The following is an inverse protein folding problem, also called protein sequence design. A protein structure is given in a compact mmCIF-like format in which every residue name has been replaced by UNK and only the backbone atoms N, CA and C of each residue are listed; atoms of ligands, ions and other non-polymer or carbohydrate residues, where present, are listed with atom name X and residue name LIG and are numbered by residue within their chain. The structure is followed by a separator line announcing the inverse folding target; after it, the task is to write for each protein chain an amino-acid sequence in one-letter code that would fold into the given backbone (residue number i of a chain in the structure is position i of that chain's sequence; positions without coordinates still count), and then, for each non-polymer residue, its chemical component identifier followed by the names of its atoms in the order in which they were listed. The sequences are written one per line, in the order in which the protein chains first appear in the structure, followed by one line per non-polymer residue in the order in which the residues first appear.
data_IF_369449623703
#
_entry.id   IF_369449623703
#
_cell.length_a   1.000
_cell.length_b   1.000
_cell.length_c   1.000
_cell.angle_alpha   90.00
_cell.angle_beta   90.00
_cell.angle_gamma   90.00
#
_symmetry.space_group_name_H-M   'P 1'
#
loop_
_entity.id
_entity.type
_entity.pdbx_description
1 polymer ?
#
# COMPACT_ATOMS: atom_id res chain seq x y z
N UNK A 1 16.01 8.97 -6.07
CA UNK A 1 15.31 7.51 -5.68
C UNK A 1 14.11 7.43 -5.49
N UNK A 2 13.12 6.49 -5.95
CA UNK A 2 11.87 6.49 -5.95
C UNK A 2 11.76 6.51 -4.14
N UNK A 3 10.75 7.47 -4.17
CA UNK A 3 9.70 7.50 -2.59
C UNK A 3 9.21 6.70 -2.39
N UNK A 4 8.98 6.15 -1.41
CA UNK A 4 7.62 5.08 -1.30
C UNK A 4 7.25 5.83 0.22
N UNK A 5 5.53 5.72 0.37
CA UNK A 5 5.44 6.43 1.78
C UNK A 5 4.49 5.13 2.19
N UNK A 6 4.99 4.67 3.36
CA UNK A 6 4.57 3.65 4.00
C UNK A 6 3.89 4.57 5.62
N UNK A 7 2.58 3.88 5.47
CA UNK A 7 1.41 4.12 6.53
C UNK A 7 0.78 2.81 7.13
N UNK A 8 1.58 3.58 8.56
CA UNK A 8 1.12 1.97 9.64
C UNK A 8 2.25 1.40 9.62
N UNK A 9 2.59 1.17 11.12
CA UNK A 9 3.72 0.86 11.65
C UNK A 9 3.23 -0.83 12.29
N UNK A 10 2.50 -1.16 12.40
CA UNK A 10 2.03 -2.88 13.06
C UNK A 10 3.09 -4.05 12.25
N UNK A 11 2.71 -5.41 13.18
CA UNK A 11 3.83 -6.17 12.47
C UNK A 11 4.15 -6.03 11.19
N UNK A 12 2.74 -5.79 10.30
CA UNK A 12 3.34 -6.27 8.78
C UNK A 12 4.49 -5.20 8.45
N UNK A 13 4.33 -3.77 8.57
CA UNK A 13 4.83 -3.13 8.25
C UNK A 13 6.55 -3.20 9.23
N UNK A 14 6.40 -3.76 10.46
CA UNK A 14 7.91 -3.78 11.11
C UNK A 14 8.64 -5.04 10.28
N UNK A 15 7.93 -5.89 9.76
CA UNK A 15 8.54 -6.85 9.01
C UNK A 15 9.49 -6.16 7.49
N UNK A 16 8.31 -5.58 6.80
CA UNK A 16 8.11 -4.66 5.49
C UNK A 16 9.31 -3.99 5.41
N UNK A 17 9.89 -3.12 6.60
CA UNK A 17 10.92 -1.82 6.33
C UNK A 17 12.05 -2.63 6.17
N UNK A 18 12.75 -3.68 6.87
CA UNK A 18 13.92 -4.04 6.72
C UNK A 18 14.37 -4.53 5.37
N UNK A 19 12.98 -5.06 4.92
CA UNK A 19 12.95 -5.28 3.10
C UNK A 19 13.79 -4.26 2.41
N UNK A 20 12.50 -3.55 2.17
CA UNK A 20 12.57 -2.26 1.70
C UNK A 20 13.83 -0.83 1.26
N UNK A 21 14.00 -1.09 2.87
CA UNK A 21 15.43 -0.53 3.63
C UNK A 21 17.49 -1.31 2.22
N UNK A 22 16.84 -1.79 1.75
CA UNK A 22 17.76 -2.70 0.72
C UNK A 22 17.45 -2.21 -0.13
N UNK A 23 16.46 -2.25 -0.87
CA UNK A 23 15.60 -1.51 -2.40
C UNK A 23 16.34 0.04 -2.48
N UNK A 24 16.56 0.42 -3.98
CA UNK A 24 16.24 1.58 -4.31
C UNK A 24 15.65 3.07 -3.84
N UNK A 25 14.93 2.98 -2.54
CA UNK A 25 14.06 3.54 -2.28
C UNK A 25 14.50 4.68 -1.18
N UNK A 26 13.16 5.53 -1.25
CA UNK A 26 13.65 6.50 0.28
C UNK A 26 12.23 6.36 0.66
N UNK A 27 12.24 5.80 1.83
CA UNK A 27 10.89 5.14 2.42
C UNK A 27 10.58 5.94 3.44
N UNK A 28 9.53 7.02 3.48
CA UNK A 28 9.00 7.37 4.40
C UNK A 28 8.14 6.67 5.27
N UNK A 29 8.30 6.66 6.25
CA UNK A 29 7.55 5.35 7.43
C UNK A 29 6.49 6.54 8.14
N UNK A 30 5.02 6.32 8.49
CA UNK A 30 4.06 7.39 8.53
C UNK A 30 3.49 6.47 9.73
N UNK A 31 2.89 6.55 11.23
CA UNK A 31 2.16 6.08 11.67
C UNK A 31 1.41 7.34 12.73
N UNK A 32 0.14 6.89 13.65
CA UNK A 32 0.04 7.63 14.60
C UNK A 32 -0.17 7.69 15.52
N UNK A 33 0.49 6.57 15.90
CA UNK A 33 0.76 5.92 17.40
C UNK A 33 2.22 6.09 17.83
N UNK A 34 2.31 6.80 18.86
CA UNK A 34 3.75 7.38 19.41
C UNK A 34 3.97 6.03 20.09
N UNK A 35 3.46 5.51 20.81
CA UNK A 35 3.54 4.12 20.88
C UNK A 35 4.69 2.73 20.12
N UNK A 36 4.46 3.28 18.70
CA UNK A 36 5.08 2.00 18.12
C UNK A 36 6.30 3.13 17.11
N UNK A 37 6.44 4.69 17.83
CA UNK A 37 7.73 5.15 17.32
C UNK A 37 8.94 4.31 17.76
N UNK A 38 9.89 3.63 16.23
CA UNK A 38 11.23 2.46 16.45
C UNK A 38 12.13 3.44 17.44
N UNK A 39 12.76 2.22 18.19
CA UNK A 39 13.81 2.78 19.74
C UNK A 39 15.41 2.75 19.17
N UNK A 40 15.44 1.53 17.97
CA UNK A 40 16.89 1.47 17.34
C UNK A 40 16.75 2.30 16.28
N UNK A 41 18.29 2.66 15.97
CA UNK A 41 18.52 3.33 14.81
C UNK A 41 17.53 2.95 13.07
N UNK A 42 17.19 3.78 12.87
CA UNK A 42 16.80 3.34 11.02
C UNK A 42 18.15 3.13 10.06
N UNK A 43 17.78 2.39 8.82
CA UNK A 43 18.60 2.68 8.09
C UNK A 43 18.72 4.03 7.17
N UNK A 44 19.20 4.22 6.63
CA UNK A 44 19.96 5.49 6.23
C UNK A 44 18.70 6.57 5.23
N UNK A 45 18.03 5.41 4.62
CA UNK A 45 16.90 5.31 3.03
C UNK A 45 15.64 5.46 4.27
N UNK A 46 15.79 5.67 5.61
CA UNK A 46 14.00 5.11 6.09
C UNK A 46 13.78 6.39 7.15
N UNK A 47 13.14 7.16 6.95
CA UNK A 47 12.60 8.21 7.69
C UNK A 47 10.92 8.00 8.43
N UNK A 48 11.46 8.15 9.93
CA UNK A 48 10.36 7.63 10.02
C UNK A 48 9.53 9.11 11.24
N UNK A 49 7.63 8.81 10.84
CA UNK A 49 7.11 10.31 11.58
C UNK A 49 5.92 9.70 12.31
N UNK A 50 5.90 9.98 14.02
CA UNK A 50 4.64 10.06 14.15
C UNK A 50 3.75 11.23 13.58
N UNK A 51 2.68 11.18 13.33
CA UNK A 51 1.28 12.18 12.97
C UNK A 51 0.26 12.30 13.34
N UNK A 52 -0.71 12.60 14.00
CA UNK A 52 -1.43 12.57 14.97
C UNK A 52 -2.67 12.75 13.72
N UNK A 53 -2.38 12.77 12.58
CA UNK A 53 -3.11 13.24 11.25
C UNK A 53 -2.76 13.26 9.81
N UNK A 54 -2.31 11.38 9.84
CA UNK A 54 -1.47 10.99 8.78
C UNK A 54 -1.79 11.39 7.47
N UNK A 55 -3.23 11.80 7.11
CA UNK A 55 -3.99 11.85 6.52
C UNK A 55 -3.11 12.66 5.09
N UNK A 56 -3.05 14.30 6.38
CA UNK A 56 -2.06 15.76 5.92
C UNK A 56 -0.56 15.49 5.26
N UNK A 57 -0.11 14.07 5.39
CA UNK A 57 1.44 14.11 4.47
C UNK A 57 0.90 13.39 3.03
N UNK A 58 -0.08 13.17 2.68
CA UNK A 58 -0.17 12.95 1.17
C UNK A 58 -0.12 14.31 0.45
N UNK A 59 -0.91 15.50 0.81
CA UNK A 59 -0.42 16.74 0.09
C UNK A 59 1.48 17.18 -0.25
N UNK A 60 2.18 16.51 0.89
CA UNK A 60 3.97 16.48 1.11
C UNK A 60 4.22 15.38 0.24
N UNK A 61 4.13 14.76 -0.37
CA UNK A 61 4.43 14.00 -1.08
C UNK A 61 5.02 14.16 -2.38
N UNK A 62 6.63 14.17 -2.63
CA UNK A 62 6.85 14.26 -4.33
C UNK A 62 6.23 13.47 -5.31
N UNK A 63 6.19 14.69 -6.30
CA UNK A 63 5.50 13.90 -7.61
C UNK A 63 5.81 12.50 -7.74
N UNK A 64 5.31 11.43 -8.34
CA UNK A 64 5.80 10.19 -8.22
C UNK A 64 6.01 9.14 -7.68
N UNK A 65 5.90 9.97 -5.81
CA UNK A 65 5.77 8.32 -5.11
C UNK A 65 5.09 7.53 -4.72
N UNK A 66 5.16 6.49 -4.61
CA UNK A 66 4.45 5.21 -4.17
C UNK A 66 3.80 5.41 -2.56
N UNK A 67 2.18 4.75 -2.77
CA UNK A 67 1.83 5.08 -1.46
C UNK A 67 1.33 3.55 -1.17
N UNK A 68 2.07 3.10 -0.12
CA UNK A 68 1.15 1.96 0.91
C UNK A 68 0.80 2.02 2.56
N UNK A 69 -0.60 1.55 1.86
CA UNK A 69 -1.34 1.89 3.48
C UNK A 69 -1.52 0.50 4.22
N UNK A 70 -1.29 0.61 5.26
CA UNK A 70 -1.65 -0.80 6.07
C UNK A 70 -2.02 -0.16 7.86
N UNK A 71 -2.62 0.73 7.75
CA UNK A 71 -2.91 0.95 9.49
C UNK A 71 -3.52 -0.27 10.34
N UNK A 72 -3.72 0.33 11.09
CA UNK A 72 -4.55 -0.70 12.31
C UNK A 72 -6.44 -0.19 12.13
N UNK A 73 -6.63 0.87 11.74
CA UNK A 73 -8.22 1.90 11.25
C UNK A 73 -8.28 1.58 10.06
N UNK A 74 -9.35 1.08 9.57
CA UNK A 74 -10.08 0.54 8.18
C UNK A 74 -10.57 2.68 7.82
N UNK A 75 -10.89 3.33 8.83
CA UNK A 75 -11.67 4.44 8.47
C UNK A 75 -10.12 5.11 8.27
N UNK A 76 -8.80 5.00 8.79
CA UNK A 76 -7.72 5.63 8.40
C UNK A 76 -7.08 5.40 7.29
N UNK A 77 -7.33 3.86 6.83
CA UNK A 77 -6.73 3.67 5.82
C UNK A 77 -7.72 4.16 4.66
N UNK A 78 -9.27 4.10 4.65
CA UNK A 78 -9.86 4.44 3.47
C UNK A 78 -9.97 5.93 2.91
N UNK A 79 -9.60 7.11 4.55
CA UNK A 79 -9.11 8.45 4.35
C UNK A 79 -8.05 8.69 3.22
N UNK A 80 -6.78 7.94 3.79
CA UNK A 80 -5.75 7.80 3.23
C UNK A 80 -5.98 6.97 1.30
N UNK A 81 -6.58 6.45 1.49
CA UNK A 81 -6.73 5.99 0.17
C UNK A 81 -7.03 7.02 -0.71
N UNK A 82 -8.44 7.33 -0.30
CA UNK A 82 -9.19 8.75 -0.95
C UNK A 82 -8.19 9.28 -1.13
N UNK A 83 -7.77 10.02 -0.41
CA UNK A 83 -6.72 11.12 -0.36
C UNK A 83 -5.67 11.10 -1.39
N UNK A 84 -5.04 10.15 -1.25
CA UNK A 84 -4.02 9.84 -2.45
C UNK A 84 -4.38 9.63 -3.61
N UNK A 85 -5.86 8.74 -4.21
CA UNK A 85 -6.24 8.69 -5.40
C UNK A 85 -6.71 9.97 -5.72
N UNK A 86 -6.73 10.62 -5.45
CA UNK A 86 -7.33 12.07 -5.60
C UNK A 86 -6.12 12.94 -6.10
N UNK A 87 -5.27 12.36 -5.26
CA UNK A 87 -3.56 13.32 -6.04
C UNK A 87 -3.43 13.27 -6.98
N UNK A 88 -3.37 13.71 -8.48
CA UNK A 88 -3.24 13.55 -9.71
C UNK A 88 -1.23 13.11 -9.87
N UNK A 89 -0.37 12.99 -8.66
CA UNK A 89 0.73 12.82 -8.92
C UNK A 89 1.45 11.46 -8.19
N UNK A 90 -0.01 10.87 -7.78
CA UNK A 90 1.28 9.92 -7.26
C UNK A 90 0.27 8.46 -8.01
N UNK A 91 1.64 7.90 -8.94
CA UNK A 91 0.94 7.08 -10.03
C UNK A 91 0.62 5.26 -8.91
N UNK A 92 0.73 5.34 -7.81
CA UNK A 92 1.24 4.22 -7.40
C UNK A 92 0.15 4.42 -5.85
N UNK A 93 -1.17 3.39 -5.48
CA UNK A 93 -1.51 3.28 -4.28
C UNK A 93 -1.73 2.05 -4.03
N UNK A 94 -1.51 1.17 -3.30
CA UNK A 94 -1.33 0.10 -2.64
C UNK A 94 -1.90 -0.30 -1.51
N UNK A 95 -3.08 -1.01 -0.96
CA UNK A 95 -3.49 -1.12 0.59
C UNK A 95 -3.36 -2.73 0.94
N UNK A 96 -3.33 -3.12 1.91
CA UNK A 96 -3.54 -4.39 2.49
C UNK A 96 -4.89 -4.69 2.70
N UNK A 97 -5.23 -5.76 2.47
CA UNK A 97 -6.66 -6.41 3.15
C UNK A 97 -6.48 -7.68 2.55
N UNK A 98 -8.32 -8.13 2.66
CA UNK A 98 -8.63 -9.66 2.32
C UNK A 98 -9.47 -9.07 0.82
N UNK A 99 -9.32 -9.75 -0.05
CA UNK A 99 -10.40 -9.26 -0.94
C UNK A 99 -12.09 -8.76 -1.06
N UNK A 100 -12.67 -8.91 0.60
CA UNK A 100 -13.65 -8.63 0.93
C UNK A 100 -13.56 -7.45 0.80
N UNK A 101 -12.75 -6.91 1.97
CA UNK A 101 -12.32 -5.18 2.02
C UNK A 101 -11.75 -4.77 0.68
N UNK A 102 -11.04 -4.95 0.01
CA UNK A 102 -10.75 -4.64 -1.24
C UNK A 102 -12.38 -3.79 -2.01
N UNK A 103 -12.89 -4.88 -2.47
CA UNK A 103 -14.37 -4.86 -2.90
C UNK A 103 -15.27 -3.88 -2.54
N UNK A 104 -15.07 -3.75 -0.95
CA UNK A 104 -16.13 -2.96 -0.24
C UNK A 104 -15.64 -1.27 -0.45
N UNK A 105 -13.80 -1.25 -0.65
CA UNK A 105 -13.32 -0.01 -0.39
C UNK A 105 -13.54 0.53 -1.69
N UNK A 106 -13.23 -0.09 -2.60
CA UNK A 106 -13.55 0.49 -4.21
C UNK A 106 -14.95 0.88 -4.74
N UNK A 107 -15.88 -0.06 -4.17
CA UNK A 107 -17.48 0.32 -4.13
C UNK A 107 -17.39 1.44 -3.13
N UNK A 108 -17.07 1.98 -2.31
CA UNK A 108 -16.76 3.13 -1.69
C UNK A 108 -16.66 3.98 -2.26
N UNK A 109 -15.18 4.07 -2.52
CA UNK A 109 -14.34 5.04 -3.12
C UNK A 109 -15.41 5.36 -4.18
N UNK A 110 -15.98 4.36 -5.23
CA UNK A 110 -16.59 4.91 -6.09
C UNK A 110 -17.57 5.87 -6.07
N UNK A 111 -18.57 5.82 -5.17
CA UNK A 111 -19.34 6.34 -4.30
C UNK A 111 -18.97 7.61 -3.72
N UNK A 112 -17.79 7.49 -3.86
CA UNK A 112 -16.97 8.87 -3.18
C UNK A 112 -17.00 9.72 -4.74
N UNK A 113 -16.70 9.18 -5.68
CA UNK A 113 -16.64 10.13 -7.05
C UNK A 113 -15.59 9.85 -7.58
N UNK A 114 -14.31 8.67 -6.90
CA UNK A 114 -13.46 8.38 -7.31
C UNK A 114 -14.00 7.72 -9.01
N UNK A 115 -13.06 8.22 -10.12
CA UNK A 115 -13.23 8.20 -11.28
C UNK A 115 -12.33 6.16 -11.38
N UNK A 116 -12.57 5.92 -12.24
CA UNK A 116 -11.62 4.74 -13.20
C UNK A 116 -10.75 4.87 -13.44
N UNK A 117 -10.11 6.11 -13.91
CA UNK A 117 -9.01 6.52 -14.14
C UNK A 117 -7.98 6.31 -12.77
N UNK A 118 -8.83 7.24 -11.94
CA UNK A 118 -8.15 7.43 -10.16
C UNK A 118 -7.84 5.80 -9.76
N UNK A 119 -8.71 4.76 -9.64
CA UNK A 119 -9.05 3.75 -9.52
C UNK A 119 -7.90 2.64 -10.49
N UNK A 120 -7.67 2.80 -11.22
CA UNK A 120 -6.61 2.05 -12.11
C UNK A 120 -5.20 1.97 -11.12
N UNK A 121 -4.83 3.47 -10.35
CA UNK A 121 -4.06 3.36 -10.00
C UNK A 121 -3.97 2.85 -8.37
N UNK A 122 -4.90 1.96 -8.10
CA UNK A 122 -5.16 1.46 -6.93
C UNK A 122 -4.79 -0.33 -7.00
N UNK A 123 -3.76 -0.69 -6.17
CA UNK A 123 -3.67 -1.97 -5.88
C UNK A 123 -4.25 -2.67 -4.83
N UNK A 124 -5.06 -3.39 -4.41
CA UNK A 124 -5.74 -3.83 -3.04
C UNK A 124 -6.40 -5.27 -3.94
N UNK A 125 -6.13 -6.05 -3.10
CA UNK A 125 -5.10 -6.36 -1.80
C UNK A 125 -3.67 -5.93 -2.47
N UNK A 126 -3.00 -5.39 -1.74
CA UNK A 126 -1.61 -5.17 -2.18
C UNK A 126 -0.73 -7.08 -1.82
N UNK A 127 0.44 -7.05 -2.96
CA UNK A 127 1.31 -8.08 -2.66
C UNK A 127 0.64 -9.04 -3.56
N UNK A 128 1.60 -10.20 -4.00
CA UNK A 128 1.39 -10.90 -4.96
C UNK A 128 0.43 -12.32 -5.02
N UNK A 129 -0.61 -12.39 -5.71
CA UNK A 129 -1.45 -13.39 -4.89
C UNK A 129 -1.49 -15.11 -4.53
N UNK A 130 -0.17 -15.31 -5.71
CA UNK A 130 0.20 -16.59 -5.54
C UNK A 130 1.50 -16.81 -4.36
N UNK A 131 1.69 -15.80 -3.66
CA UNK A 131 2.62 -16.18 -1.84
C UNK A 131 1.24 -16.20 -1.05
N UNK A 132 1.08 -17.42 -0.57
CA UNK A 132 0.39 -17.74 0.65
C UNK A 132 0.98 -17.08 2.17
N UNK A 133 -0.12 -17.11 2.67
CA UNK A 133 0.52 -17.18 4.49
C UNK A 133 -0.36 -15.95 4.80
N UNK A 134 -0.43 -15.78 6.07
CA UNK A 134 -1.11 -14.54 6.58
C UNK A 134 0.13 -14.32 8.34
N UNK A 135 1.48 -14.93 8.16
CA UNK A 135 2.21 -14.32 9.18
C UNK A 135 2.49 -13.00 8.35
N UNK A 136 3.59 -12.15 9.97
CA UNK A 136 3.74 -10.81 9.02
C UNK A 136 4.93 -10.57 8.00
N UNK A 137 5.52 -11.74 8.10
CA UNK A 137 6.34 -11.78 7.42
C UNK A 137 6.16 -12.31 5.88
N UNK A 138 5.19 -13.40 5.92
CA UNK A 138 4.94 -13.76 4.44
C UNK A 138 4.23 -12.56 3.91
N UNK A 139 3.26 -12.08 4.59
CA UNK A 139 2.52 -10.68 3.82
C UNK A 139 3.84 -9.73 3.43
N UNK A 140 4.97 -9.34 4.45
CA UNK A 140 6.14 -8.51 4.16
C UNK A 140 6.62 -9.26 2.41
N UNK A 141 6.85 -10.60 2.48
CA UNK A 141 7.81 -11.16 1.31
C UNK A 141 7.04 -10.32 -0.03
N UNK A 142 5.75 -11.20 -0.02
CA UNK A 142 4.33 -10.87 -1.21
C UNK A 142 4.42 -9.36 -1.22
N UNK A 143 4.31 -8.08 -0.34
CA UNK A 143 4.38 -6.90 -1.11
C UNK A 143 5.85 -6.73 -1.36
N UNK A 144 6.73 -6.93 -0.87
CA UNK A 144 8.02 -6.54 -1.48
C UNK A 144 8.33 -7.10 -2.28
N UNK A 145 7.82 -8.46 -3.05
CA UNK A 145 8.16 -8.77 -4.55
C UNK A 145 7.21 -8.04 -5.40
N UNK A 146 6.31 -8.03 -4.94
CA UNK A 146 5.45 -6.70 -6.09
C UNK A 146 5.78 -5.81 -6.38
N UNK A 147 6.81 -5.05 -5.11
CA UNK A 147 7.49 -3.31 -5.01
C UNK A 147 8.58 -3.90 -5.89
N UNK A 148 9.18 -4.81 -6.08
CA UNK A 148 10.26 -5.52 -6.73
C UNK A 148 10.13 -5.62 -8.05
N UNK A 149 8.90 -5.92 -8.27
CA UNK A 149 8.63 -6.02 -10.11
C UNK A 149 8.59 -4.50 -10.68
N UNK A 150 7.76 -3.70 -9.36
CA UNK A 150 7.40 -2.01 -10.32
C UNK A 150 9.07 -1.53 -10.61
N UNK A 151 9.86 -1.48 -9.87
CA UNK A 151 10.82 -0.92 -9.50
C UNK A 151 11.24 -1.57 -10.93
N UNK A 152 11.28 -2.83 -11.26
CA UNK A 152 12.00 -2.98 -12.55
C UNK A 152 10.79 -3.11 -13.55
N UNK A 153 10.13 -2.12 -13.54
CA UNK A 153 9.08 -1.81 -14.94
C UNK A 153 7.88 -3.03 -15.02
N UNK A 154 7.88 -3.98 -14.13
CA UNK A 154 6.69 -5.19 -14.50
C UNK A 154 5.78 -4.97 -13.81
N UNK A 155 4.95 -4.12 -14.81
CA UNK A 155 3.51 -3.74 -13.99
C UNK A 155 2.54 -3.83 -14.82
N UNK A 156 2.53 -4.48 -16.14
CA UNK A 156 1.69 -4.99 -16.68
C UNK A 156 1.03 -6.49 -16.58
N UNK A 157 1.41 -6.99 -15.39
CA UNK A 157 0.96 -8.58 -14.95
C UNK A 157 0.41 -7.93 -13.96
N UNK A 158 -0.10 -6.63 -13.24
CA UNK A 158 -0.63 -6.31 -12.05
C UNK A 158 -2.08 -5.77 -12.31
N UNK A 159 -3.19 -6.57 -13.04
CA UNK A 159 -4.29 -6.61 -12.91
C UNK A 159 -5.29 -5.55 -12.00
N UNK A 160 -5.69 -4.62 -12.31
CA UNK A 160 -7.13 -4.31 -11.16
C UNK A 160 -7.31 -5.23 -10.37
N UNK A 161 -8.14 -5.43 -9.48
CA UNK A 161 -9.25 -6.30 -9.08
C UNK A 161 -10.25 -6.07 -9.73
N UNK A 162 -10.99 -6.86 -10.34
CA UNK A 162 -12.13 -6.50 -11.47
C UNK A 162 -13.01 -7.88 -11.13
N UNK A 163 -14.40 -7.59 -11.10
CA UNK A 163 -15.26 -8.60 -11.14
C UNK A 163 -15.21 -9.40 -11.67
N UNK A 164 -14.51 -9.53 -13.00
CA UNK A 164 -14.18 -10.68 -14.43
C UNK A 164 -12.84 -11.56 -13.42
N UNK A 165 -11.82 -10.94 -13.38
CA UNK A 165 -11.20 -11.57 -12.64
C UNK A 165 -11.16 -12.81 -11.13
N UNK A 166 -12.16 -11.64 -10.67
CA UNK A 166 -13.01 -12.59 -9.60
C UNK A 166 -13.37 -14.04 -10.07
N UNK A 167 -14.34 -14.13 -10.86
CA UNK A 167 -14.79 -14.71 -11.32
C UNK A 167 -13.97 -15.90 -12.16
N UNK A 168 -12.91 -16.05 -12.93
CA UNK A 168 -12.34 -16.84 -13.30
C UNK A 168 -11.57 -17.72 -12.24
N UNK A 169 -11.17 -16.91 -11.07
CA UNK A 169 -10.54 -17.12 -10.20
C UNK A 169 -11.30 -18.27 -9.15
N UNK A 170 -12.61 -17.85 -9.24
CA UNK A 170 -13.47 -18.76 -8.77
C UNK A 170 -13.99 -19.91 -8.87
N UNK A 171 -13.60 -19.55 -10.62
CA UNK A 171 -14.20 -21.15 -12.00
C UNK A 171 -12.99 -22.22 -11.61
N UNK A 172 -11.83 -21.26 -11.81
CA UNK A 172 -10.62 -22.44 -11.32
C UNK A 172 -10.30 -23.16 -10.29
N UNK A 173 -11.03 -22.57 -9.37
CA UNK A 173 -10.83 -23.55 -7.57
C UNK A 173 -12.20 -24.65 -7.59
N UNK A 174 -12.94 -24.69 -9.02
CA UNK A 174 -13.91 -25.33 -9.04
C UNK A 174 -13.84 -26.56 -9.82
#
# INVERSE_FOLDING_TARGET
RQVLALFGAGHVAQALVPILAQLPLSVRWIDNRESLTPTEPLPANVDYLCDDEPVGEIPLLPAGSWVVIMTHDHQLDFELAEKALKHPDLPYVGMIGSQTKAKRFVHRLQSKGISDGQLSRFVTPIGLSDIPGKLPVEVAVSVSAQIIRRLHGVNATEAPLTADTTKEALHDTQ
#
